data_IF_343586886332
#
_entry.id   IF_343586886332
#
_cell.length_a   1.000
_cell.length_b   1.000
_cell.length_c   1.000
_cell.angle_alpha   90.00
_cell.angle_beta   90.00
_cell.angle_gamma   90.00
#
_symmetry.space_group_name_H-M   'P 1'
#
loop_
_entity.id
_entity.type
_entity.pdbx_description
1 polymer ?
#
# COMPACT_ATOMS: atom_id res chain seq x y z
N UNK A 1 -31.43 -16.01 63.82
CA UNK A 1 -31.31 -16.60 62.50
C UNK A 1 -30.94 -15.03 61.68
N UNK A 2 -29.48 -14.82 61.32
CA UNK A 2 -29.10 -13.78 61.24
C UNK A 2 -28.65 -13.99 59.41
N UNK A 3 -29.50 -13.42 58.32
CA UNK A 3 -29.85 -13.18 57.04
C UNK A 3 -28.74 -12.56 56.72
N UNK A 4 -27.48 -12.77 56.42
CA UNK A 4 -26.24 -11.95 55.95
C UNK A 4 -26.42 -11.59 54.66
N UNK A 5 -26.93 -10.36 53.81
CA UNK A 5 -27.14 -10.22 52.65
C UNK A 5 -25.68 -9.70 51.73
N UNK A 6 -25.56 -10.87 50.69
CA UNK A 6 -24.13 -10.85 49.84
C UNK A 6 -24.77 -9.88 48.77
N UNK A 7 -23.79 -8.68 49.27
CA UNK A 7 -23.21 -8.02 48.32
C UNK A 7 -23.06 -7.54 47.13
N UNK A 8 -23.44 -8.05 45.61
CA UNK A 8 -22.62 -8.11 44.70
C UNK A 8 -21.48 -7.25 44.04
N UNK A 9 -20.15 -7.78 44.35
CA UNK A 9 -18.93 -7.46 44.11
C UNK A 9 -19.26 -6.67 42.63
N UNK A 10 -19.15 -5.33 42.36
CA UNK A 10 -19.06 -5.15 41.25
C UNK A 10 -17.87 -5.24 40.38
N UNK A 11 -18.13 -5.36 38.58
CA UNK A 11 -17.42 -5.55 37.73
C UNK A 11 -16.19 -4.43 37.42
N UNK A 12 -15.87 -4.03 38.49
CA UNK A 12 -14.66 -2.67 37.90
C UNK A 12 -13.14 -3.49 37.03
N UNK A 13 -13.01 -4.51 37.44
CA UNK A 13 -11.98 -5.49 36.85
C UNK A 13 -12.11 -5.25 35.30
N UNK A 14 -13.06 -6.18 35.06
CA UNK A 14 -13.61 -6.54 33.54
C UNK A 14 -13.72 -4.65 32.26
N UNK A 15 -14.08 -3.90 33.59
CA UNK A 15 -14.02 -2.81 33.04
C UNK A 15 -12.82 -1.83 32.27
N UNK A 16 -11.49 -2.28 32.99
CA UNK A 16 -10.35 -1.61 32.94
C UNK A 16 -9.97 -2.62 31.98
N UNK A 17 -9.99 -3.82 32.22
CA UNK A 17 -8.84 -4.89 31.42
C UNK A 17 -9.34 -4.47 29.68
N UNK A 18 -11.05 -4.17 29.36
CA UNK A 18 -11.08 -3.78 28.17
C UNK A 18 -11.01 -2.64 27.49
N UNK A 19 -10.73 -1.51 28.86
CA UNK A 19 -9.97 -0.37 27.87
C UNK A 19 -8.40 -0.28 27.93
N UNK A 20 -7.98 -0.65 28.38
CA UNK A 20 -6.41 -1.54 27.77
C UNK A 20 -6.39 -1.96 26.73
N UNK A 21 -7.13 -3.38 26.39
CA UNK A 21 -7.13 -3.73 24.87
C UNK A 21 -7.47 -2.68 23.63
N UNK A 22 -8.74 -1.91 24.21
CA UNK A 22 -8.84 -1.41 22.91
C UNK A 22 -8.15 -0.11 22.91
N UNK A 23 -7.34 0.73 23.78
CA UNK A 23 -6.52 1.28 23.35
C UNK A 23 -4.58 1.05 22.79
N UNK A 24 -5.07 -0.63 22.99
CA UNK A 24 -3.46 -0.88 21.92
C UNK A 24 -3.61 -1.31 20.78
N UNK A 25 -5.23 -1.36 20.38
CA UNK A 25 -6.39 -2.04 19.34
C UNK A 25 -5.87 -0.84 18.11
N UNK A 26 -6.31 0.41 19.07
CA UNK A 26 -6.10 1.57 18.11
C UNK A 26 -4.85 2.26 17.65
N UNK A 27 -3.84 2.16 19.01
CA UNK A 27 -2.45 2.62 18.40
C UNK A 27 -1.82 1.37 17.69
N UNK A 28 -1.96 0.02 17.38
CA UNK A 28 -1.33 -1.04 16.74
C UNK A 28 -2.16 -0.24 14.96
N UNK A 29 -3.89 -0.11 14.85
CA UNK A 29 -4.46 0.02 13.70
C UNK A 29 -3.64 1.23 12.96
N UNK A 30 -3.26 2.34 14.01
CA UNK A 30 -2.83 3.59 13.58
C UNK A 30 -1.32 3.30 12.67
N UNK A 31 -0.35 2.65 13.56
CA UNK A 31 0.93 2.32 12.84
C UNK A 31 0.55 1.31 11.68
N UNK A 32 -0.29 0.19 11.65
CA UNK A 32 -0.43 -0.17 10.73
C UNK A 32 -0.61 0.73 9.25
N UNK A 33 -1.85 1.53 9.75
CA UNK A 33 -2.24 2.47 8.63
C UNK A 33 -0.86 3.29 8.00
N UNK A 34 -0.07 3.94 8.92
CA UNK A 34 1.22 4.58 8.60
C UNK A 34 1.92 3.29 7.91
N UNK A 35 2.71 2.39 8.15
CA UNK A 35 3.59 1.46 7.92
C UNK A 35 3.23 1.08 6.44
N UNK A 36 2.11 0.92 6.02
CA UNK A 36 1.42 0.88 4.72
C UNK A 36 1.27 1.85 3.73
N UNK A 37 0.59 2.98 4.54
CA UNK A 37 0.82 3.90 3.17
C UNK A 37 2.64 4.70 3.08
N UNK A 38 3.69 4.40 4.17
CA UNK A 38 5.09 4.51 4.07
C UNK A 38 5.77 3.46 2.92
N UNK A 39 4.79 2.17 2.93
CA UNK A 39 5.27 1.51 1.97
C UNK A 39 4.77 1.38 0.75
N UNK A 40 3.52 2.07 0.37
CA UNK A 40 2.98 1.85 -0.75
C UNK A 40 3.43 3.45 -1.81
N UNK A 41 4.09 4.75 -0.92
CA UNK A 41 5.01 5.67 -1.24
C UNK A 41 6.07 5.49 -1.86
N UNK A 42 7.12 4.39 -0.98
CA UNK A 42 8.49 3.72 -1.23
C UNK A 42 8.32 2.61 -3.11
N UNK A 43 6.54 2.32 -2.83
CA UNK A 43 6.71 1.29 -4.16
C UNK A 43 6.57 2.59 -5.37
N UNK A 44 5.42 3.29 -4.49
CA UNK A 44 6.13 4.77 -6.04
C UNK A 44 7.13 5.15 -6.26
N UNK A 45 7.75 5.56 -5.50
CA UNK A 45 8.94 6.37 -5.77
C UNK A 45 9.72 5.26 -6.58
N UNK A 46 10.02 3.98 -5.91
CA UNK A 46 10.38 2.62 -6.85
C UNK A 46 10.05 2.49 -8.37
N UNK A 47 8.99 2.61 -8.50
CA UNK A 47 8.24 2.84 -9.86
C UNK A 47 8.76 3.90 -10.70
N UNK A 48 8.73 4.87 -10.18
CA UNK A 48 9.34 6.10 -10.70
C UNK A 48 10.71 5.71 -11.04
N UNK A 49 11.80 5.82 -10.18
CA UNK A 49 12.83 5.15 -10.44
C UNK A 49 12.92 4.06 -11.87
N UNK A 50 12.55 3.11 -11.53
CA UNK A 50 12.52 2.15 -12.43
C UNK A 50 12.01 2.68 -13.64
N UNK A 51 11.26 3.81 -14.29
CA UNK A 51 10.63 4.07 -15.53
C UNK A 51 11.56 5.13 -15.45
N UNK A 52 12.30 5.97 -15.48
CA UNK A 52 13.20 7.02 -15.53
C UNK A 52 14.37 6.41 -15.87
N UNK A 53 14.82 5.22 -15.16
CA UNK A 53 16.23 4.24 -15.82
C UNK A 53 15.93 4.05 -17.02
N UNK A 54 14.29 3.27 -17.20
CA UNK A 54 14.33 2.94 -18.64
C UNK A 54 14.30 3.95 -19.72
N UNK A 55 13.54 5.24 -19.70
CA UNK A 55 13.87 6.04 -20.17
C UNK A 55 15.05 6.69 -20.71
N UNK A 56 15.75 6.75 -19.44
CA UNK A 56 17.09 7.36 -19.56
C UNK A 56 18.00 6.47 -20.84
N UNK A 57 17.85 5.35 -20.55
CA UNK A 57 18.54 4.05 -21.66
C UNK A 57 18.05 4.15 -23.14
N UNK A 58 17.16 5.02 -23.20
CA UNK A 58 16.59 5.29 -24.98
C UNK A 58 17.32 6.25 -25.49
N UNK A 59 17.69 6.36 -26.74
CA UNK A 59 18.33 7.26 -27.26
C UNK A 59 17.05 7.77 -28.44
N UNK A 60 16.75 8.74 -28.55
CA UNK A 60 15.90 9.59 -29.20
C UNK A 60 16.69 10.14 -30.56
N UNK A 61 16.68 9.20 -31.88
CA UNK A 61 17.67 9.54 -33.00
C UNK A 61 16.59 10.57 -33.98
N UNK A 62 17.02 11.67 -34.53
CA UNK A 62 16.40 12.35 -35.41
C UNK A 62 17.30 12.74 -36.15
N UNK A 63 18.74 12.82 -36.76
CA UNK A 63 20.05 13.00 -37.67
C UNK A 63 19.65 11.95 -38.82
N UNK A 64 19.29 10.57 -38.48
CA UNK A 64 19.50 9.94 -39.54
C UNK A 64 17.91 8.96 -39.64
N UNK A 65 17.25 10.28 -39.61
CA UNK A 65 15.77 9.69 -39.67
C UNK A 65 14.98 10.50 -40.88
N UNK A 66 14.50 9.96 -42.01
CA UNK A 66 14.00 10.71 -42.70
C UNK A 66 12.06 11.02 -42.42
N UNK A 67 11.74 11.89 -42.71
CA UNK A 67 10.36 12.21 -42.48
C UNK A 67 9.51 11.37 -42.52
N UNK A 68 9.20 10.10 -43.37
CA UNK A 68 8.36 9.07 -43.67
C UNK A 68 9.10 7.93 -43.37
N UNK A 69 9.99 8.24 -42.97
CA UNK A 69 10.63 6.43 -42.32
C UNK A 69 10.31 5.95 -41.05
N UNK A 70 9.65 4.45 -41.05
CA UNK A 70 9.11 4.31 -39.92
C UNK A 70 10.08 3.36 -38.80
N UNK A 71 9.94 3.35 -37.84
CA UNK A 71 10.39 2.92 -36.93
C UNK A 71 11.79 3.13 -36.16
N UNK A 72 12.25 5.01 -36.83
CA UNK A 72 13.35 5.32 -36.11
C UNK A 72 13.46 5.22 -34.52
N UNK A 73 12.42 5.61 -34.12
CA UNK A 73 12.48 5.38 -32.76
C UNK A 73 11.72 4.18 -32.29
N UNK A 74 12.07 2.92 -32.53
CA UNK A 74 10.99 1.59 -32.29
C UNK A 74 11.63 1.53 -30.49
N UNK A 75 12.73 1.72 -29.68
CA UNK A 75 12.96 1.88 -28.62
C UNK A 75 12.01 2.53 -27.86
N UNK A 76 11.41 3.69 -28.51
CA UNK A 76 10.59 4.25 -27.46
C UNK A 76 8.89 3.50 -27.11
N UNK A 77 8.75 2.59 -28.65
CA UNK A 77 7.35 2.64 -28.15
C UNK A 77 7.94 0.64 -27.20
N UNK A 78 9.48 0.53 -26.87
CA UNK A 78 9.17 -0.22 -25.77
C UNK A 78 9.36 -0.16 -24.22
N UNK A 79 8.63 1.79 -24.23
CA UNK A 79 7.93 2.15 -22.84
C UNK A 79 7.09 2.72 -22.84
N UNK A 80 6.48 3.34 -24.02
CA UNK A 80 5.25 4.23 -24.16
C UNK A 80 4.41 2.78 -25.37
N UNK A 81 3.84 2.33 -24.93
CA UNK A 81 2.87 1.49 -25.49
C UNK A 81 1.56 1.16 -24.95
N UNK A 82 0.58 1.06 -25.60
CA UNK A 82 -0.72 0.16 -25.13
C UNK A 82 -0.78 -1.32 -25.15
N UNK A 83 0.43 -2.18 -25.60
CA UNK A 83 0.81 -3.33 -25.58
C UNK A 83 0.13 -3.73 -24.19
N UNK A 84 -0.62 -4.23 -23.71
CA UNK A 84 -0.95 -5.07 -22.04
C UNK A 84 0.20 -5.19 -21.25
N UNK A 85 0.80 -5.99 -21.90
CA UNK A 85 2.05 -7.36 -21.21
C UNK A 85 3.36 -6.05 -20.94
N UNK A 86 3.41 -4.91 -22.04
CA UNK A 86 4.52 -3.88 -21.80
C UNK A 86 3.82 -2.80 -20.69
N UNK A 87 2.85 -2.30 -20.69
CA UNK A 87 2.33 -1.64 -20.14
C UNK A 87 2.37 -2.10 -18.52
N UNK A 88 1.33 -3.25 -18.28
CA UNK A 88 1.39 -3.80 -17.05
C UNK A 88 3.16 -4.19 -16.16
N UNK A 89 3.86 -4.79 -17.20
CA UNK A 89 5.30 -4.80 -16.64
C UNK A 89 5.86 -3.35 -16.10
N UNK A 90 5.87 -2.50 -16.77
CA UNK A 90 6.88 -1.04 -16.91
C UNK A 90 5.62 -0.32 -15.63
N UNK A 91 4.64 -0.25 -15.43
CA UNK A 91 3.88 0.52 -14.77
C UNK A 91 2.86 -0.15 -13.65
N UNK A 92 3.39 -1.11 -13.20
CA UNK A 92 2.55 -1.49 -12.18
C UNK A 92 3.03 -1.19 -10.12
N UNK A 93 4.30 -0.89 -10.75
CA UNK A 93 4.79 -0.34 -9.12
C UNK A 93 3.96 0.84 -8.85
N UNK A 94 4.22 2.02 -9.90
CA UNK A 94 3.38 2.88 -9.90
C UNK A 94 2.24 2.67 -9.60
N UNK A 95 1.51 2.16 -10.21
CA UNK A 95 0.03 1.85 -10.17
C UNK A 95 -0.21 1.01 -8.86
N UNK A 96 0.55 -0.04 -8.09
CA UNK A 96 0.19 -0.20 -7.35
C UNK A 96 0.80 0.89 -5.75
N UNK A 97 1.59 1.88 -6.11
CA UNK A 97 1.89 2.49 -5.28
C UNK A 97 0.93 3.72 -5.15
N UNK A 98 0.70 4.13 -6.30
CA UNK A 98 -0.84 5.32 -6.67
C UNK A 98 -2.35 4.25 -5.82
N UNK A 99 -2.61 3.12 -5.99
CA UNK A 99 -3.60 2.73 -5.31
C UNK A 99 -3.77 2.36 -3.85
N UNK A 100 -2.14 1.77 -3.64
CA UNK A 100 -1.88 2.30 -1.90
C UNK A 100 -2.08 3.50 -1.28
N UNK A 101 -1.71 4.18 -1.72
CA UNK A 101 -2.00 5.97 -1.29
C UNK A 101 -3.54 6.17 -1.25
N UNK A 102 -3.97 5.89 -2.23
CA UNK A 102 -5.44 6.29 -2.23
C UNK A 102 -6.44 5.28 -1.33
N UNK A 103 -5.77 4.29 -0.87
CA UNK A 103 -6.63 3.72 0.26
C UNK A 103 -6.48 5.18 1.57
N UNK A 104 -5.57 5.31 1.93
CA UNK A 104 -5.74 6.78 2.66
C UNK A 104 -6.18 8.14 2.46
N UNK A 105 -6.83 8.53 1.29
CA UNK A 105 -7.24 9.57 1.07
C UNK A 105 -8.24 10.01 1.71
N UNK A 106 -9.37 10.57 1.42
CA UNK A 106 -10.77 11.01 1.90
C UNK A 106 -11.81 10.30 0.98
N UNK A 107 -12.56 9.90 1.58
CA UNK A 107 -13.67 8.98 1.03
C UNK A 107 -14.29 9.38 -0.58
N UNK A 108 -14.07 10.71 -0.60
CA UNK A 108 -14.65 11.52 -1.87
C UNK A 108 -13.81 11.27 -3.39
N UNK A 109 -12.33 10.72 -2.66
CA UNK A 109 -11.32 10.38 -3.55
C UNK A 109 -11.72 8.59 -3.88
N UNK A 110 -12.02 7.98 -3.16
CA UNK A 110 -12.42 6.61 -3.21
C UNK A 110 -12.32 6.17 -4.39
N UNK A 111 -11.23 5.40 -5.20
CA UNK A 111 -11.74 4.42 -6.16
C UNK A 111 -11.49 2.93 -5.64
N UNK A 112 -11.39 2.87 -4.87
CA UNK A 112 -10.91 1.48 -4.13
C UNK A 112 -12.01 0.95 -2.94
N UNK A 113 -11.87 -0.34 -3.39
CA UNK A 113 -12.74 -1.39 -2.46
C UNK A 113 -12.10 -2.43 -1.03
N UNK A 114 -10.82 -1.50 -1.04
CA UNK A 114 -10.41 -2.20 -0.01
C UNK A 114 -10.88 -1.61 1.36
N UNK A 115 -12.04 -2.63 1.90
CA UNK A 115 -12.53 -2.42 3.31
C UNK A 115 -12.23 -2.53 4.48
N UNK A 116 -11.32 -4.07 4.80
CA UNK A 116 -10.82 -4.45 5.62
C UNK A 116 -9.59 -5.06 5.63
N UNK A 117 -8.93 -5.14 7.09
CA UNK A 117 -7.13 -5.34 7.12
C UNK A 117 -6.68 -6.67 6.26
N UNK A 118 -7.77 -7.69 5.95
CA UNK A 118 -7.38 -8.76 5.03
C UNK A 118 -7.03 -8.93 3.40
N UNK A 119 -8.11 -7.60 2.93
CA UNK A 119 -8.24 -7.43 2.31
C UNK A 119 -6.86 -6.49 1.56
N UNK A 120 -6.13 -5.49 2.81
CA UNK A 120 -5.31 -4.97 2.62
C UNK A 120 -3.97 -5.47 3.27
N UNK A 121 -3.93 -6.57 3.83
CA UNK A 121 -3.09 -7.31 3.54
C UNK A 121 -2.18 -8.14 2.19
N UNK A 122 -3.61 -8.66 1.69
CA UNK A 122 -3.43 -9.55 0.74
C UNK A 122 -2.78 -8.05 -0.47
N UNK A 123 -3.40 -7.07 -0.90
CA UNK A 123 -2.71 -6.37 -1.50
C UNK A 123 -1.45 -5.79 -1.27
N UNK A 124 -1.10 -5.50 0.11
CA UNK A 124 0.42 -5.32 0.45
C UNK A 124 1.25 -6.66 0.09
N UNK A 125 0.42 -7.57 0.37
CA UNK A 125 1.68 -8.87 -0.37
C UNK A 125 1.52 -8.91 -1.99
N UNK A 126 0.62 -8.53 -3.12
CA UNK A 126 0.50 -8.50 -4.13
C UNK A 126 1.46 -7.33 -4.30
N UNK A 127 1.23 -6.05 -3.32
CA UNK A 127 2.92 -5.24 -3.75
C UNK A 127 3.74 -5.62 -3.71
N UNK A 128 3.96 -5.87 -2.24
CA UNK A 128 5.62 -6.17 -2.06
C UNK A 128 6.04 -7.85 -3.37
N UNK A 129 5.27 -8.67 -3.81
CA UNK A 129 6.03 -9.35 -5.15
C UNK A 129 5.42 -9.09 -6.22
N UNK A 130 4.74 -8.26 -7.04
CA UNK A 130 4.77 -8.02 -8.06
C UNK A 130 4.45 -6.16 -8.19
N UNK A 131 5.14 -6.02 -7.28
CA UNK A 131 6.00 -4.14 -7.37
C UNK A 131 6.83 -4.00 -7.02
N UNK A 132 7.75 -4.54 -5.99
CA UNK A 132 8.70 -4.42 -5.78
C UNK A 132 10.31 -5.26 -6.06
N UNK A 133 10.10 -6.66 -5.64
CA UNK A 133 11.23 -7.36 -5.53
C UNK A 133 11.71 -7.77 -6.87
N UNK A 134 10.71 -7.61 -8.19
CA UNK A 134 11.57 -7.67 -9.92
C UNK A 134 11.76 -6.41 -10.07
N UNK A 135 11.81 -5.35 -9.66
CA UNK A 135 11.96 -3.89 -10.96
C UNK A 135 13.42 -3.70 -10.51
N UNK A 136 14.23 -2.93 -9.49
CA UNK A 136 15.33 -2.05 -8.99
C UNK A 136 16.24 -2.81 -8.34
N UNK A 137 16.38 -4.54 -8.48
CA UNK A 137 17.42 -5.22 -7.99
C UNK A 137 17.02 -4.75 -6.39
N UNK A 138 18.31 -4.93 -5.72
CA UNK A 138 18.31 -5.09 -4.56
C UNK A 138 17.34 -3.89 -3.68
N UNK A 139 17.64 -2.79 -5.10
CA UNK A 139 16.54 -1.32 -4.23
C UNK A 139 15.22 -2.05 -3.87
N UNK A 140 14.51 -2.95 -4.81
CA UNK A 140 13.52 -2.86 -4.70
C UNK A 140 13.13 -4.12 -4.01
N UNK A 141 14.23 -5.08 -3.05
CA UNK A 141 14.01 -5.78 -2.25
C UNK A 141 13.93 -5.31 -0.74
N UNK A 142 14.59 -4.09 -0.88
CA UNK A 142 14.65 -3.43 0.72
C UNK A 142 13.48 -3.19 0.45
N UNK A 143 12.79 -1.98 -0.48
CA UNK A 143 11.66 -1.10 -0.90
C UNK A 143 10.53 -2.41 -0.22
N UNK A 144 10.33 -3.52 -0.98
CA UNK A 144 9.50 -4.41 -0.76
C UNK A 144 9.15 -5.15 0.70
N UNK A 145 10.27 -4.92 1.57
CA UNK A 145 10.47 -5.30 3.01
C UNK A 145 9.30 -4.46 3.95
N UNK A 146 9.20 -3.27 3.34
CA UNK A 146 8.22 -2.56 4.19
C UNK A 146 7.05 -2.75 3.89
N UNK A 147 6.28 -2.96 2.59
CA UNK A 147 4.94 -3.33 2.43
C UNK A 147 4.54 -4.94 2.90
N UNK A 148 5.72 -5.92 3.45
CA UNK A 148 5.97 -6.69 3.70
C UNK A 148 5.16 -7.15 5.39
N UNK A 149 6.04 -6.04 6.19
CA UNK A 149 6.04 -5.62 7.23
C UNK A 149 4.63 -5.42 7.48
N UNK A 150 4.02 -4.27 6.33
CA UNK A 150 2.89 -3.89 6.91
C UNK A 150 1.42 -4.96 6.50
N UNK A 151 2.13 -5.67 5.41
CA UNK A 151 1.07 -7.33 5.41
C UNK A 151 0.60 -7.64 6.96
N UNK A 152 1.89 -8.24 7.18
CA UNK A 152 1.78 -9.16 8.72
C UNK A 152 1.25 -8.07 9.87
N UNK A 153 1.23 -6.83 9.99
CA UNK A 153 0.86 -6.36 10.72
C UNK A 153 -0.92 -6.31 10.58
N UNK A 154 -0.70 -5.85 9.39
CA UNK A 154 -2.51 -5.79 9.01
C UNK A 154 -3.30 -7.30 8.94
N UNK A 155 -2.67 -8.45 9.09
CA UNK A 155 -2.80 -9.72 9.64
C UNK A 155 -3.20 -9.50 11.29
N UNK A 156 -1.70 -9.32 11.63
CA UNK A 156 -2.31 -9.48 13.42
C UNK A 156 -3.28 -8.33 13.93
N UNK A 157 -3.80 -7.31 13.25
CA UNK A 157 -4.36 -6.02 13.33
C UNK A 157 -5.95 -6.68 13.23
N UNK A 158 -6.27 -7.41 12.07
CA UNK A 158 -7.07 -7.87 11.65
C UNK A 158 -7.29 -9.00 13.07
N UNK A 159 -6.84 -10.02 13.52
CA UNK A 159 -7.02 -11.07 14.23
C UNK A 159 -7.26 -10.82 15.55
N UNK A 160 -6.41 -9.82 16.62
CA UNK A 160 -7.28 -8.38 17.06
C UNK A 160 -8.41 -8.07 17.53
N UNK A 161 -9.10 -8.42 16.04
CA UNK A 161 -10.67 -8.12 16.38
C UNK A 161 -10.85 -6.59 15.45
N UNK A 162 -9.89 -5.93 15.07
CA UNK A 162 -10.57 -4.93 14.07
C UNK A 162 -10.69 -5.12 12.87
N UNK A 163 -12.25 -4.70 12.45
CA UNK A 163 -12.90 -5.18 11.10
C UNK A 163 -13.09 -3.98 10.36
N UNK A 164 -12.82 -2.80 10.86
CA UNK A 164 -12.92 -1.80 9.84
C UNK A 164 -11.09 -1.12 9.82
N UNK A 165 -10.74 -1.27 8.65
CA UNK A 165 -9.69 0.01 7.63
C UNK A 165 -9.71 0.99 8.64
N UNK A 166 -8.27 1.04 9.55
CA UNK A 166 -8.02 3.24 9.91
C UNK A 166 -7.61 3.16 8.50
N UNK A 167 -8.47 4.81 8.15
CA UNK A 167 -7.50 5.81 7.46
C UNK A 167 -7.22 6.80 7.65
N UNK A 168 -6.05 7.58 7.18
CA UNK A 168 -5.80 8.44 7.70
C UNK A 168 -5.83 10.01 7.60
N UNK A 169 -7.21 9.78 6.18
CA UNK A 169 -8.03 10.61 5.77
C UNK A 169 -7.28 11.97 5.34
N UNK A 170 -5.70 11.63 4.46
CA UNK A 170 -5.18 12.56 3.90
C UNK A 170 -5.94 13.71 2.70
N UNK A 171 -5.95 14.98 3.24
CA UNK A 171 -6.72 15.97 2.54
C UNK A 171 -7.07 16.99 3.11
N UNK A 172 -7.16 18.55 2.33
CA UNK A 172 -7.71 19.45 2.95
C UNK A 172 -9.26 19.31 3.90
N UNK A 173 -9.54 19.70 4.85
CA UNK A 173 -10.61 19.54 5.50
C UNK A 173 -11.55 20.86 5.29
N UNK A 174 -12.20 20.61 3.98
CA UNK A 174 -13.39 21.07 2.98
C UNK A 174 -14.51 21.45 3.91
#
# INVERSE_FOLDING_TARGET
MVQEAFAPVAPQHQSQENKGIAMVVLDLSTITAWVCLIGSFLTLVEGLIYLIAKIADLELHWEHCDFFKTDCNRGWRTVFTFNPLVLLDLWTPIILGCIGMAIHMKPSLKFTRVTNYMVYAAFMLVTTLFGNFGYVGKFGILVGIVPLIGCLMCIVTSLLGTKSLKQLELGPSS
#
